data_IF_921255986177
#
_entry.id   IF_921255986177
#
_cell.length_a   1.000
_cell.length_b   1.000
_cell.length_c   1.000
_cell.angle_alpha   90.00
_cell.angle_beta   90.00
_cell.angle_gamma   90.00
#
_symmetry.space_group_name_H-M   'P 1'
#
loop_
_entity.id
_entity.type
_entity.pdbx_description
1 polymer ?
#
# COMPACT_ATOMS: atom_id res chain seq x y z
N UNK A 1 -18.09 12.75 3.01
CA UNK A 1 -17.51 12.24 2.44
C UNK A 1 -16.55 11.53 2.90
N UNK A 2 -16.11 10.24 3.57
CA UNK A 2 -15.26 9.95 4.57
C UNK A 2 -14.29 10.70 3.83
N UNK A 3 -13.30 10.29 5.32
CA UNK A 3 -12.16 10.97 5.12
C UNK A 3 -10.80 10.40 4.34
N UNK A 4 -10.16 11.17 3.25
CA UNK A 4 -9.04 10.38 2.90
C UNK A 4 -7.89 11.01 3.28
N UNK A 5 -7.12 10.00 3.65
CA UNK A 5 -5.16 10.25 4.40
C UNK A 5 -4.51 10.03 2.71
N UNK A 6 -3.50 11.17 2.54
CA UNK A 6 -3.01 10.77 1.16
C UNK A 6 -1.48 10.98 2.11
N UNK A 7 -0.42 10.46 0.93
CA UNK A 7 0.99 10.86 0.92
C UNK A 7 1.95 9.58 -0.20
N UNK A 8 3.23 10.08 0.25
CA UNK A 8 3.90 9.19 -0.49
C UNK A 8 4.19 7.71 -0.25
N UNK A 9 4.22 6.77 -1.26
CA UNK A 9 4.84 5.39 -1.46
C UNK A 9 7.05 5.80 -1.14
N UNK A 10 6.95 6.18 0.15
CA UNK A 10 8.31 6.52 0.46
C UNK A 10 8.36 8.05 1.61
N UNK A 11 9.73 7.24 2.01
CA UNK A 11 9.80 8.78 3.62
C UNK A 11 10.40 9.86 2.34
N UNK A 12 9.96 11.06 2.27
CA UNK A 12 11.21 11.93 1.46
C UNK A 12 12.39 12.33 2.38
N UNK A 13 12.66 11.75 3.65
CA UNK A 13 14.26 11.83 3.90
C UNK A 13 14.30 10.23 4.71
N UNK A 14 15.47 9.74 4.56
CA UNK A 14 16.10 8.73 5.46
C UNK A 14 17.34 9.32 6.55
N UNK A 15 17.19 10.86 6.39
CA UNK A 15 18.72 10.94 7.68
C UNK A 15 18.36 10.95 9.00
N UNK A 16 17.77 11.44 9.28
CA UNK A 16 16.21 11.09 10.58
C UNK A 16 15.08 11.36 10.64
N UNK A 17 14.47 10.81 11.21
CA UNK A 17 13.12 10.62 11.65
C UNK A 17 11.76 12.18 11.93
N UNK A 18 12.99 13.17 12.76
CA UNK A 18 12.64 14.52 12.37
C UNK A 18 12.08 15.35 11.32
N UNK A 19 13.38 14.98 10.55
CA UNK A 19 13.49 15.34 9.00
C UNK A 19 12.30 14.93 8.42
N UNK A 20 12.11 13.27 8.48
CA UNK A 20 11.66 12.81 7.51
C UNK A 20 9.68 13.75 7.89
N UNK A 21 9.34 13.29 9.31
CA UNK A 21 7.79 14.09 9.32
C UNK A 21 7.80 15.42 9.05
N UNK A 22 8.68 16.17 9.54
CA UNK A 22 8.31 17.38 9.35
C UNK A 22 8.88 17.88 7.57
N UNK A 23 9.46 17.44 6.79
CA UNK A 23 8.70 17.46 5.36
C UNK A 23 7.76 17.17 4.83
N UNK A 24 6.95 16.08 5.47
CA UNK A 24 5.61 15.43 5.47
C UNK A 24 4.71 16.45 5.42
N UNK A 25 4.64 16.15 7.13
CA UNK A 25 4.02 17.44 7.56
C UNK A 25 4.21 19.23 6.84
N UNK A 26 5.31 19.12 6.25
CA UNK A 26 5.82 20.52 5.86
C UNK A 26 4.65 21.04 4.19
N UNK A 27 4.74 19.72 3.99
CA UNK A 27 3.73 19.60 2.56
C UNK A 27 2.22 19.15 2.48
N UNK A 28 1.72 19.05 3.61
CA UNK A 28 0.34 18.91 4.22
C UNK A 28 0.17 17.29 3.48
N UNK A 29 1.05 16.43 3.88
CA UNK A 29 0.69 15.30 3.97
C UNK A 29 0.15 14.75 5.12
N UNK A 30 -0.84 13.37 4.89
CA UNK A 30 -1.32 13.14 6.27
C UNK A 30 -1.16 11.72 5.86
N UNK A 31 -0.56 10.98 5.25
CA UNK A 31 0.21 9.67 5.24
C UNK A 31 0.97 9.31 4.67
N UNK A 32 1.81 8.67 4.91
CA UNK A 32 3.44 8.07 4.82
C UNK A 32 2.96 6.12 4.48
N UNK A 33 4.02 5.82 3.35
CA UNK A 33 4.03 4.62 3.59
C UNK A 33 5.63 4.73 3.49
N UNK A 34 6.55 3.49 4.99
CA UNK A 34 7.29 2.85 4.33
C UNK A 34 8.26 2.16 3.67
N UNK A 35 8.46 2.52 2.87
CA UNK A 35 9.25 1.94 1.33
C UNK A 35 10.65 0.87 1.79
N UNK A 36 10.48 -0.90 2.28
CA UNK A 36 11.31 -1.71 2.29
C UNK A 36 11.57 -2.24 1.03
N UNK A 37 11.48 -1.96 0.01
CA UNK A 37 11.35 -2.59 -1.53
C UNK A 37 12.58 -2.95 -1.58
N UNK A 38 13.39 -2.32 -1.41
CA UNK A 38 15.12 -2.33 -1.69
C UNK A 38 15.72 -2.89 -0.80
N UNK A 39 14.94 -3.50 0.88
CA UNK A 39 15.67 -3.96 1.77
C UNK A 39 16.01 -2.95 2.76
N UNK A 40 15.90 -3.51 4.12
CA UNK A 40 16.06 -2.50 5.34
C UNK A 40 17.15 -1.84 5.43
N UNK A 41 16.86 -0.64 5.66
CA UNK A 41 17.44 0.43 5.90
C UNK A 41 17.61 1.31 7.23
N UNK A 42 16.37 0.97 8.38
CA UNK A 42 16.32 1.45 9.46
C UNK A 42 16.36 0.09 10.49
N UNK A 43 16.31 0.78 12.08
CA UNK A 43 16.32 0.16 13.08
C UNK A 43 15.39 0.58 13.72
N UNK A 44 14.58 -0.24 15.09
CA UNK A 44 13.78 -0.56 15.65
C UNK A 44 13.76 0.75 16.49
N UNK A 45 14.90 1.65 16.39
CA UNK A 45 15.09 2.92 17.50
C UNK A 45 14.42 3.54 16.70
N UNK A 46 15.03 3.81 15.34
CA UNK A 46 14.48 4.62 14.31
C UNK A 46 12.57 4.92 14.00
N UNK A 47 12.76 3.36 13.75
CA UNK A 47 11.15 3.47 13.84
C UNK A 47 10.25 3.74 15.07
N UNK A 48 10.63 3.35 15.99
CA UNK A 48 9.92 4.04 17.18
C UNK A 48 9.88 5.48 17.27
N UNK A 49 11.21 6.05 16.56
CA UNK A 49 10.49 7.77 17.06
C UNK A 49 10.63 8.21 15.66
N UNK A 50 9.94 7.39 14.79
CA UNK A 50 9.23 8.09 13.72
C UNK A 50 7.45 7.77 13.86
N UNK A 51 7.54 6.84 14.69
CA UNK A 51 6.39 6.77 14.86
C UNK A 51 5.60 7.52 15.96
N UNK A 52 6.11 7.99 17.16
CA UNK A 52 5.75 8.92 17.85
C UNK A 52 5.60 10.28 17.26
N UNK A 53 6.47 10.60 16.48
CA UNK A 53 6.59 12.11 15.57
C UNK A 53 5.49 11.85 14.42
N UNK A 54 5.00 11.23 13.91
CA UNK A 54 4.20 10.61 13.14
C UNK A 54 2.39 11.04 13.94
N UNK A 55 2.69 10.23 14.60
CA UNK A 55 1.76 10.36 15.63
C UNK A 55 1.29 11.51 15.94
N UNK A 56 2.07 12.54 16.71
CA UNK A 56 1.90 13.64 17.24
C UNK A 56 1.88 14.64 15.96
N UNK A 57 2.00 14.48 14.76
CA UNK A 57 1.97 15.42 13.39
C UNK A 57 0.49 15.05 12.65
N UNK A 58 -0.09 13.82 13.51
CA UNK A 58 -1.61 13.47 12.76
C UNK A 58 -1.39 12.64 11.47
N UNK A 59 -0.04 12.12 11.10
CA UNK A 59 0.34 11.09 9.72
C UNK A 59 0.26 9.76 9.66
N UNK A 60 -0.55 9.26 9.16
CA UNK A 60 -0.92 7.90 9.70
C UNK A 60 0.48 7.13 8.31
N UNK A 61 0.89 6.07 9.26
CA UNK A 61 2.14 4.85 8.42
C UNK A 61 1.37 3.62 7.88
N UNK A 62 1.95 3.47 7.22
CA UNK A 62 1.77 2.40 6.47
C UNK A 62 3.23 1.85 6.11
N UNK A 63 3.85 0.39 5.46
CA UNK A 63 5.13 -0.19 5.68
C UNK A 63 4.80 -0.98 4.19
N UNK A 64 5.68 -0.62 3.13
CA UNK A 64 5.66 -1.85 2.09
C UNK A 64 6.83 -2.67 2.42
N UNK A 65 6.45 -4.04 2.05
CA UNK A 65 7.58 -4.98 2.98
C UNK A 65 8.91 -5.46 1.77
N UNK A 66 9.81 -5.55 1.67
CA UNK A 66 10.65 -6.05 0.66
C UNK A 66 9.93 -7.14 -0.30
N UNK A 67 10.14 -6.76 -1.76
CA UNK A 67 9.67 -7.28 -2.82
C UNK A 67 10.22 -8.87 -2.94
N UNK A 68 11.00 -9.53 -1.86
CA UNK A 68 11.74 -10.81 -1.76
C UNK A 68 10.73 -11.81 -0.85
N UNK A 69 9.99 -10.75 0.00
CA UNK A 69 9.06 -10.64 1.32
C UNK A 69 7.41 -11.62 0.67
N UNK A 70 7.54 -12.55 -0.17
CA UNK A 70 6.20 -13.17 -0.51
C UNK A 70 6.06 -14.54 -0.17
N UNK A 71 4.92 -15.08 -0.48
CA UNK A 71 4.23 -15.90 -0.13
C UNK A 71 3.92 -16.79 -0.97
N UNK A 72 3.85 -18.32 -0.27
CA UNK A 72 2.95 -19.17 -1.51
C UNK A 72 3.72 -20.03 -2.26
N UNK A 73 4.96 -19.88 -1.73
CA UNK A 73 6.23 -21.20 -1.76
C UNK A 73 5.78 -22.26 -2.30
N UNK A 74 6.43 -22.75 -2.94
CA UNK A 74 6.21 -24.70 -3.22
C UNK A 74 6.65 -25.49 -2.04
N UNK A 75 7.35 -25.17 -1.27
CA UNK A 75 7.65 -25.90 0.06
C UNK A 75 8.55 -25.00 1.26
N UNK A 76 8.22 -25.77 2.09
CA UNK A 76 8.64 -24.55 3.78
C UNK A 76 10.56 -24.74 3.52
N UNK A 77 11.11 -24.67 2.41
CA UNK A 77 12.45 -24.46 2.66
C UNK A 77 13.23 -23.17 2.50
N UNK A 78 14.36 -23.41 2.07
CA UNK A 78 15.42 -21.58 2.08
C UNK A 78 14.54 -20.71 1.79
N UNK A 79 14.10 -20.95 0.45
CA UNK A 79 13.17 -19.54 0.06
C UNK A 79 12.09 -18.71 0.86
N UNK A 80 11.40 -20.14 1.66
CA UNK A 80 9.83 -19.73 2.30
C UNK A 80 10.68 -19.02 3.64
N UNK A 81 11.79 -19.72 4.30
CA UNK A 81 11.72 -19.21 5.46
C UNK A 81 12.69 -17.76 5.44
N UNK A 82 12.88 -17.69 4.37
CA UNK A 82 14.09 -16.08 3.91
C UNK A 82 12.90 -15.08 4.13
N UNK A 83 11.89 -15.52 3.46
CA UNK A 83 10.61 -14.65 3.06
C UNK A 83 9.86 -14.61 4.61
N UNK A 84 9.36 -15.01 4.97
CA UNK A 84 8.76 -15.04 6.41
C UNK A 84 10.23 -14.41 7.19
N UNK A 85 11.30 -14.75 7.20
CA UNK A 85 12.23 -13.84 8.03
C UNK A 85 11.99 -12.34 7.85
N UNK A 86 11.57 -12.40 6.25
CA UNK A 86 11.32 -10.24 6.00
C UNK A 86 10.37 -10.03 6.35
N UNK A 87 9.29 -10.88 6.06
CA UNK A 87 7.80 -10.41 7.10
C UNK A 87 7.23 -10.40 8.27
N UNK A 88 8.39 -11.46 9.00
CA UNK A 88 8.65 -10.93 10.40
C UNK A 88 8.99 -9.41 11.17
N UNK A 89 10.62 -9.34 10.45
CA UNK A 89 10.66 -8.14 10.61
C UNK A 89 10.63 -6.95 10.16
N UNK A 90 9.60 -6.64 9.15
CA UNK A 90 8.83 -5.61 8.54
C UNK A 90 7.42 -5.29 9.35
N UNK A 91 6.95 -6.77 10.04
CA UNK A 91 6.08 -6.49 11.12
C UNK A 91 6.71 -6.09 12.42
N UNK A 92 7.57 -6.42 12.57
CA UNK A 92 8.51 -5.84 13.84
C UNK A 92 8.65 -4.20 13.59
N UNK A 93 9.48 -4.06 12.88
CA UNK A 93 9.30 -2.48 12.22
C UNK A 93 8.53 -1.36 12.53
N UNK A 94 7.23 -1.95 11.31
CA UNK A 94 5.47 -2.04 11.92
C UNK A 94 5.03 -1.36 13.06
N UNK A 95 5.28 -2.66 14.03
CA UNK A 95 4.73 -2.74 14.74
C UNK A 95 5.36 -2.01 16.38
N UNK A 96 6.90 -1.24 15.94
CA UNK A 96 7.63 -0.22 16.45
C UNK A 96 7.11 1.38 15.91
N UNK A 97 6.98 1.31 14.85
CA UNK A 97 6.26 2.99 14.50
C UNK A 97 5.15 3.14 14.74
N UNK A 98 4.01 2.44 14.95
CA UNK A 98 2.43 2.05 14.89
C UNK A 98 1.72 1.73 13.41
N UNK A 99 2.72 1.42 12.69
CA UNK A 99 2.67 1.39 11.03
C UNK A 99 1.32 0.04 10.50
N UNK A 100 0.29 0.54 9.85
CA UNK A 100 -0.57 -0.58 9.47
C UNK A 100 -1.53 -0.13 7.97
N UNK A 101 -1.21 -1.33 7.09
CA UNK A 101 -0.93 -2.25 6.94
C UNK A 101 0.44 -2.33 6.76
N UNK A 102 1.03 -3.77 6.74
CA UNK A 102 2.74 -3.91 5.91
C UNK A 102 1.97 -4.59 4.83
N UNK A 103 2.24 -3.57 3.67
CA UNK A 103 1.70 -4.38 2.57
C UNK A 103 3.01 -5.30 1.81
N UNK A 104 2.51 -6.43 1.16
CA UNK A 104 3.69 -7.59 0.28
C UNK A 104 2.81 -8.16 -1.01
N UNK A 105 3.80 -8.20 -1.26
CA UNK A 105 3.28 -8.79 -3.12
C UNK A 105 2.53 -10.03 -2.75
N UNK A 106 2.04 -10.97 -3.51
CA UNK A 106 1.09 -12.14 -3.48
C UNK A 106 2.38 -13.43 -3.73
N UNK A 107 3.14 -13.18 -4.64
CA UNK A 107 4.24 -13.98 -5.24
C UNK A 107 3.61 -14.52 -6.86
N UNK A 108 4.32 -15.40 -6.71
CA UNK A 108 4.32 -16.00 -8.17
C UNK A 108 2.76 -17.49 -8.40
N UNK A 109 2.76 -18.19 -9.07
CA UNK A 109 2.15 -19.43 -9.60
C UNK A 109 3.07 -20.39 -9.66
N UNK A 110 4.59 -20.28 -9.94
CA UNK A 110 5.04 -21.35 -9.33
C UNK A 110 4.65 -22.97 -9.67
N UNK A 111 4.33 -22.67 -11.33
CA UNK A 111 3.67 -23.99 -11.95
C UNK A 111 2.37 -24.66 -11.61
N UNK A 112 1.86 -24.05 -10.20
CA UNK A 112 0.54 -24.11 -9.83
C UNK A 112 -0.64 -23.27 -10.32
N UNK A 113 -1.96 -24.24 -10.09
CA UNK A 113 -2.90 -23.36 -10.69
C UNK A 113 -3.15 -22.26 -9.45
N UNK A 114 -4.31 -21.25 -9.93
CA UNK A 114 -4.38 -20.23 -8.51
C UNK A 114 -5.21 -20.67 -7.67
N UNK A 115 -5.62 -21.34 -7.21
CA UNK A 115 -6.29 -22.14 -5.97
C UNK A 115 -5.38 -22.73 -5.09
N UNK A 116 -4.82 -23.38 -5.69
CA UNK A 116 -3.19 -24.25 -5.08
C UNK A 116 -2.45 -23.00 -4.85
N UNK A 117 -2.37 -22.00 -5.18
CA UNK A 117 -1.45 -20.52 -5.06
C UNK A 117 -2.46 -20.14 -3.89
N UNK A 118 -3.14 -19.67 -3.93
CA UNK A 118 -4.01 -18.78 -2.64
C UNK A 118 -4.22 -20.22 -1.67
N UNK A 119 -4.20 -21.26 -1.71
CA UNK A 119 -4.33 -21.72 -0.44
C UNK A 119 -3.11 -21.98 0.03
N UNK A 120 -1.81 -22.39 -0.58
CA UNK A 120 -0.51 -22.39 0.22
C UNK A 120 -0.02 -20.99 0.44
N UNK A 121 -0.39 -19.68 0.28
CA UNK A 121 -0.76 -18.16 0.58
C UNK A 121 -1.21 -18.07 1.72
N UNK A 122 -2.56 -19.08 1.92
CA UNK A 122 -3.35 -18.39 3.22
C UNK A 122 -2.33 -19.19 4.28
N UNK A 123 -2.35 -20.78 3.76
CA UNK A 123 -1.28 -21.89 4.82
C UNK A 123 -0.29 -21.41 5.76
N UNK A 124 0.75 -20.35 4.37
CA UNK A 124 2.03 -19.92 4.86
C UNK A 124 1.92 -18.64 5.87
N UNK A 125 1.03 -17.85 5.00
CA UNK A 125 0.25 -16.52 5.97
C UNK A 125 -0.19 -17.22 7.67
N UNK A 126 -0.88 -17.88 7.37
CA UNK A 126 -1.39 -18.14 8.95
C UNK A 126 -0.12 -18.35 9.96
N UNK A 127 0.63 -19.56 9.07
CA UNK A 127 1.65 -19.88 10.48
C UNK A 127 2.93 -18.44 10.19
N UNK A 128 2.81 -18.04 9.61
CA UNK A 128 3.32 -16.13 9.80
C UNK A 128 2.91 -15.46 11.01
N UNK A 129 1.21 -15.83 11.02
CA UNK A 129 0.61 -15.10 12.38
C UNK A 129 1.01 -15.52 13.81
N UNK A 130 1.40 -17.29 13.37
CA UNK A 130 1.35 -17.83 14.68
C UNK A 130 2.59 -17.33 14.92
N UNK A 131 3.81 -17.28 14.39
CA UNK A 131 5.05 -16.37 14.69
C UNK A 131 5.31 -15.52 15.29
N UNK A 132 4.10 -15.12 14.70
CA UNK A 132 4.46 -12.98 14.67
C UNK A 132 3.89 -12.66 16.56
N UNK A 133 2.38 -13.19 16.54
CA UNK A 133 1.42 -12.96 17.82
C UNK A 133 2.22 -13.05 19.34
N UNK A 134 3.12 -14.00 19.46
CA UNK A 134 3.94 -14.12 20.36
C UNK A 134 4.79 -13.00 21.03
N UNK A 135 5.23 -12.39 19.70
CA UNK A 135 6.31 -11.67 20.01
C UNK A 135 5.65 -10.13 19.76
N UNK A 136 4.64 -10.37 19.63
CA UNK A 136 3.81 -8.53 20.06
C UNK A 136 3.68 -7.87 18.83
N UNK A 137 3.80 -8.69 17.21
CA UNK A 137 4.46 -8.47 16.28
C UNK A 137 3.22 -8.28 15.00
N UNK A 138 2.07 -8.78 15.47
CA UNK A 138 0.58 -9.31 15.01
C UNK A 138 0.16 -8.36 14.21
N UNK A 139 0.57 -7.23 13.58
CA UNK A 139 -0.09 -6.11 13.07
C UNK A 139 -0.91 -6.70 11.80
N UNK A 140 -2.09 -5.76 10.89
CA UNK A 140 -2.31 -5.86 10.10
C UNK A 140 -1.26 -6.20 8.75
N UNK A 141 -1.67 -7.10 7.70
CA UNK A 141 -1.18 -7.25 6.64
C UNK A 141 -1.89 -6.61 5.54
N UNK A 142 -1.73 -6.32 3.85
CA UNK A 142 -2.03 -5.61 3.07
C UNK A 142 -1.41 -6.80 1.81
N UNK A 143 -2.20 -7.10 1.01
CA UNK A 143 -1.72 -8.14 -0.12
C UNK A 143 -2.25 -7.02 -1.58
N UNK A 144 -1.18 -6.71 -2.06
CA UNK A 144 -1.42 -5.76 -3.31
C UNK A 144 -1.43 -6.73 -4.57
N UNK A 145 -2.75 -6.03 -5.58
CA UNK A 145 -3.08 -6.11 -6.41
C UNK A 145 -1.77 -5.88 -7.34
N UNK A 146 -1.41 -6.84 -8.50
CA UNK A 146 -0.39 -7.26 -9.22
C UNK A 146 -0.21 -6.59 -10.93
N UNK A 147 0.31 -5.73 -11.31
CA UNK A 147 0.30 -4.79 -12.48
C UNK A 147 0.85 -5.95 -13.95
N UNK A 148 0.85 -7.58 -13.93
CA UNK A 148 0.61 -8.00 -14.77
C UNK A 148 -0.18 -9.67 -15.13
N UNK A 149 -0.79 -9.21 -15.79
CA UNK A 149 -1.28 -10.36 -16.03
C UNK A 149 -0.94 -11.86 -16.16
N UNK A 150 -0.04 -12.50 -16.15
CA UNK A 150 0.63 -13.56 -15.96
C UNK A 150 1.16 -13.84 -14.32
N UNK A 151 1.38 -12.42 -13.71
CA UNK A 151 2.17 -12.55 -12.42
C UNK A 151 0.57 -13.68 -11.46
N UNK A 152 0.77 -14.11 -10.60
CA UNK A 152 -0.25 -14.27 -9.16
C UNK A 152 -0.44 -12.19 -8.56
N UNK A 153 -2.10 -12.51 -7.94
CA UNK A 153 -1.93 -11.03 -7.17
C UNK A 153 -3.12 -10.65 -8.50
N UNK A 154 -3.84 -10.54 -9.51
CA UNK A 154 -5.22 -10.22 -9.99
C UNK A 154 -6.36 -9.76 -8.35
N UNK A 155 -6.70 -8.79 -8.44
CA UNK A 155 -8.10 -8.29 -7.64
C UNK A 155 -8.75 -9.43 -6.76
N UNK A 156 -9.15 -10.69 -7.93
CA UNK A 156 -9.79 -11.99 -7.52
C UNK A 156 -9.00 -13.01 -6.42
N UNK A 157 -7.66 -12.85 -6.75
CA UNK A 157 -6.63 -13.63 -6.03
C UNK A 157 -6.50 -12.95 -4.58
N UNK A 158 -6.42 -11.53 -4.90
CA UNK A 158 -6.18 -10.50 -3.85
C UNK A 158 -7.35 -10.78 -2.46
N UNK A 159 -8.80 -10.95 -3.20
CA UNK A 159 -9.71 -11.11 -2.51
C UNK A 159 -9.82 -12.21 -1.80
N UNK A 160 -9.93 -13.19 -2.50
CA UNK A 160 -10.27 -14.62 -1.71
C UNK A 160 -9.08 -14.57 -0.79
N UNK A 161 -7.44 -14.43 -1.21
CA UNK A 161 -6.63 -14.00 0.49
C UNK A 161 -7.11 -13.66 1.82
N UNK A 162 -7.75 -12.15 1.26
CA UNK A 162 -8.24 -11.24 2.19
C UNK A 162 -9.96 -11.92 2.97
N UNK A 163 -10.51 -13.15 2.01
CA UNK A 163 -11.53 -13.13 2.97
C UNK A 163 -11.52 -14.43 4.02
N UNK A 164 -10.47 -14.91 3.14
CA UNK A 164 -9.81 -16.44 4.14
C UNK A 164 -9.04 -15.98 5.38
N UNK A 165 -8.57 -14.73 5.40
CA UNK A 165 -7.26 -13.81 6.20
C UNK A 165 -7.89 -12.94 6.72
N UNK A 166 -8.87 -12.54 7.61
CA UNK A 166 -9.66 -11.26 7.90
C UNK A 166 -8.44 -10.24 8.09
N UNK A 167 -7.53 -10.36 8.86
CA UNK A 167 -6.08 -9.40 9.21
C UNK A 167 -5.32 -9.31 7.92
N UNK A 168 -5.49 -9.88 6.94
CA UNK A 168 -4.94 -9.28 5.71
C UNK A 168 -6.21 -8.97 4.73
N UNK A 169 -5.64 -7.48 4.46
CA UNK A 169 -6.52 -6.49 4.23
C UNK A 169 -5.94 -6.18 2.31
N UNK A 170 -7.20 -6.18 1.25
CA UNK A 170 -6.81 -6.09 -0.06
C UNK A 170 -6.44 -4.66 -0.22
N UNK A 171 -5.04 -4.52 -1.23
CA UNK A 171 -4.46 -3.40 -1.50
C UNK A 171 -4.60 -3.37 -3.02
N UNK A 172 -5.51 -2.39 -3.47
CA UNK A 172 -5.74 -2.02 -4.56
C UNK A 172 -4.74 -1.27 -5.15
N UNK A 173 -3.87 -1.64 -6.40
CA UNK A 173 -2.96 -0.77 -7.01
C UNK A 173 -3.98 -0.09 -8.48
N UNK A 174 -3.93 0.88 -8.54
CA UNK A 174 -5.02 1.32 -9.66
C UNK A 174 -4.20 1.12 -10.38
N UNK A 175 -3.20 1.93 -10.55
CA UNK A 175 -2.30 1.91 -11.76
C UNK A 175 -1.39 0.34 -12.22
N UNK A 176 -1.74 -0.78 -11.40
CA UNK A 176 -1.54 -1.95 -11.56
C UNK A 176 -2.56 -2.72 -12.48
N UNK A 177 -3.81 -2.23 -11.55
CA UNK A 177 -5.03 -2.33 -12.35
C UNK A 177 -5.92 -2.24 -13.81
N UNK A 178 -5.20 -0.54 -13.67
CA UNK A 178 -5.11 0.18 -15.19
C UNK A 178 -4.43 -1.13 -16.37
N UNK A 179 -3.42 -0.84 -15.69
CA UNK A 179 -2.52 -2.04 -16.83
C UNK A 179 -2.72 -3.09 -17.39
N UNK A 180 -3.10 -3.97 -16.23
CA UNK A 180 -3.68 -5.04 -16.63
C UNK A 180 -5.20 -5.37 -17.56
N UNK A 181 -6.17 -4.30 -17.21
CA UNK A 181 -7.39 -4.01 -17.43
C UNK A 181 -6.85 -3.51 -19.30
N UNK A 182 -5.64 -3.26 -19.61
CA UNK A 182 -5.44 -2.59 -20.88
C UNK A 182 -6.41 -1.37 -20.53
N UNK A 183 -6.13 -0.24 -19.86
CA UNK A 183 -6.33 1.05 -19.27
C UNK A 183 -7.96 1.34 -19.07
N UNK A 184 -8.62 0.34 -18.60
CA UNK A 184 -10.09 0.57 -18.48
C UNK A 184 -10.28 1.74 -17.14
N UNK A 185 -9.67 1.89 -16.27
CA UNK A 185 -9.91 2.87 -15.00
C UNK A 185 -9.85 4.55 -15.66
N UNK A 186 -10.62 4.39 -16.73
CA UNK A 186 -11.35 6.38 -17.29
C UNK A 186 -12.17 7.07 -16.44
N UNK A 187 -13.09 6.07 -15.83
CA UNK A 187 -14.39 6.75 -15.82
C UNK A 187 -14.56 6.39 -14.08
N UNK A 188 -15.37 6.74 -13.51
CA UNK A 188 -15.86 6.58 -12.33
C UNK A 188 -16.27 4.97 -11.82
N UNK A 189 -16.93 4.46 -12.58
CA UNK A 189 -17.57 2.95 -12.58
C UNK A 189 -16.52 1.92 -12.10
N UNK A 190 -15.32 1.73 -13.05
CA UNK A 190 -14.51 0.47 -12.63
C UNK A 190 -13.66 0.48 -11.57
N UNK A 191 -13.41 1.84 -11.20
CA UNK A 191 -12.90 1.83 -9.86
C UNK A 191 -13.77 1.95 -8.52
N UNK A 192 -15.23 2.31 -8.75
CA UNK A 192 -16.39 2.06 -7.37
C UNK A 192 -16.69 0.14 -7.39
N UNK A 193 -16.60 -0.13 -8.41
CA UNK A 193 -16.57 -1.86 -8.89
C UNK A 193 -15.73 -2.42 -7.75
N UNK A 194 -14.78 -2.19 -8.48
CA UNK A 194 -13.37 -2.47 -6.99
C UNK A 194 -13.46 -2.50 -5.84
N UNK A 195 -13.58 -0.74 -5.71
CA UNK A 195 -14.18 -0.99 -4.23
C UNK A 195 -15.31 -1.36 -3.61
N UNK A 196 -16.40 -1.73 -3.96
CA UNK A 196 -17.09 -2.72 -3.32
C UNK A 196 -17.14 -3.91 -3.54
N UNK A 197 -16.43 -4.69 -4.10
CA UNK A 197 -15.94 -5.97 -4.25
C UNK A 197 -14.93 -6.08 -2.93
N UNK A 198 -14.11 -4.92 -2.44
CA UNK A 198 -12.91 -4.66 -1.57
C UNK A 198 -13.96 -4.93 -0.36
N UNK A 199 -14.89 -3.65 -0.52
CA UNK A 199 -16.08 -3.64 0.69
C UNK A 199 -16.58 -4.32 1.53
N UNK A 200 -16.47 -5.44 0.41
CA UNK A 200 -17.71 -6.64 0.68
C UNK A 200 -16.60 -7.80 1.36
N UNK A 201 -14.84 -8.01 1.31
CA UNK A 201 -14.53 -8.55 2.30
C UNK A 201 -13.91 -8.13 3.44
N UNK A 202 -13.77 -6.96 3.46
CA UNK A 202 -13.18 -5.99 4.30
C UNK A 202 -13.76 -5.66 5.65
N UNK A 203 -13.51 -6.17 6.65
CA UNK A 203 -13.94 -6.02 8.23
C UNK A 203 -14.45 -4.28 8.17
N UNK A 204 -15.91 -4.31 8.30
CA UNK A 204 -16.77 -3.04 8.59
C UNK A 204 -15.22 -1.86 9.68
N UNK A 205 -15.51 -0.63 8.92
CA UNK A 205 -14.44 0.44 9.68
C UNK A 205 -13.16 0.10 9.55
N UNK A 206 -12.68 -0.63 9.03
CA UNK A 206 -11.29 -0.77 8.21
C UNK A 206 -11.26 0.01 7.42
N UNK A 207 -10.26 1.39 6.98
CA UNK A 207 -9.97 1.93 6.19
C UNK A 207 -9.81 0.94 4.39
N UNK A 208 -10.16 2.02 3.34
CA UNK A 208 -9.27 0.65 2.08
C UNK A 208 -8.14 1.83 2.11
N UNK A 209 -7.01 0.87 1.75
CA UNK A 209 -5.48 0.83 1.56
C UNK A 209 -5.21 0.83 -0.05
N UNK A 210 -4.61 1.82 -0.74
CA UNK A 210 -4.72 2.17 -2.35
C UNK A 210 -3.77 2.90 -2.47
N UNK A 211 -3.06 1.98 -3.61
CA UNK A 211 -1.93 2.34 -4.09
C UNK A 211 -2.37 3.19 -5.22
N UNK A 212 -1.86 4.44 -5.89
CA UNK A 212 -2.12 5.00 -7.13
C UNK A 212 -0.96 5.73 -7.42
N UNK A 213 -0.98 5.63 -8.74
CA UNK A 213 0.02 6.48 -9.86
C UNK A 213 -0.78 6.65 -11.32
N UNK A 214 0.37 7.30 -11.99
CA UNK A 214 0.45 7.20 -13.72
C UNK A 214 1.25 6.17 -13.82
N UNK A 215 0.67 5.60 -15.26
CA UNK A 215 1.58 4.33 -15.57
C UNK A 215 1.40 3.93 -17.19
N UNK A 216 2.62 3.51 -17.05
CA UNK A 216 2.91 3.31 -18.58
C UNK A 216 2.80 1.67 -18.58
N UNK A 217 2.36 1.01 -20.08
CA UNK A 217 1.84 -0.32 -20.03
C UNK A 217 1.91 -0.56 -21.65
N UNK A 218 1.98 -2.14 -21.56
CA UNK A 218 2.00 -2.70 -22.79
C UNK A 218 1.74 -4.02 -22.64
N UNK A 219 1.14 -4.62 -23.40
CA UNK A 219 0.13 -6.12 -23.44
C UNK A 219 -0.58 -6.06 -22.47
N UNK A 220 -1.22 -5.17 -21.18
CA UNK A 220 -1.69 -5.45 -20.52
C UNK A 220 -0.79 -5.70 -19.13
N UNK A 221 0.28 -5.35 -19.30
CA UNK A 221 1.30 -5.45 -18.57
C UNK A 221 2.11 -3.95 -18.14
N UNK A 222 2.30 -3.49 -16.89
CA UNK A 222 3.03 -2.67 -16.42
C UNK A 222 4.25 -2.71 -17.16
N UNK A 223 4.93 -1.14 -17.04
CA UNK A 223 6.23 -1.35 -17.72
C UNK A 223 6.99 0.03 -16.65
N UNK A 224 6.37 0.72 -16.21
CA UNK A 224 7.15 1.94 -15.86
C UNK A 224 5.57 2.45 -14.91
N UNK A 225 6.24 3.14 -13.36
CA UNK A 225 5.08 4.52 -13.14
C UNK A 225 5.55 5.94 -13.66
N UNK A 226 4.81 6.63 -14.35
CA UNK A 226 5.05 7.60 -14.57
C UNK A 226 4.65 9.10 -13.64
N UNK A 227 5.11 10.42 -14.48
CA UNK A 227 4.76 11.56 -13.54
C UNK A 227 3.21 11.91 -14.06
N UNK A 228 2.55 11.98 -13.11
CA UNK A 228 1.32 12.35 -13.05
C UNK A 228 0.61 13.54 -14.29
N UNK A 229 -0.01 12.60 -15.03
CA UNK A 229 -0.39 13.61 -16.45
C UNK A 229 0.29 12.83 -17.54
N UNK A 230 1.26 12.23 -17.56
CA UNK A 230 2.16 11.57 -18.41
C UNK A 230 1.56 10.28 -19.26
N UNK A 231 0.77 9.86 -18.95
CA UNK A 231 -0.47 8.47 -19.31
C UNK A 231 -1.56 8.75 -19.14
N UNK A 232 -2.61 7.92 -18.54
CA UNK A 232 -4.33 7.53 -19.18
C UNK A 232 -4.99 8.06 -17.59
N UNK A 233 -4.17 7.30 -16.74
CA UNK A 233 -5.00 7.34 -15.64
C UNK A 233 -5.14 8.64 -14.58
N UNK A 234 -6.04 8.60 -13.88
CA UNK A 234 -6.56 9.56 -13.55
C UNK A 234 -7.17 9.59 -12.47
N UNK A 235 -6.51 11.03 -11.22
CA UNK A 235 -7.42 10.61 -9.78
C UNK A 235 -8.91 11.26 -9.68
N UNK A 236 -9.31 12.03 -10.80
CA UNK A 236 -10.71 12.12 -10.37
C UNK A 236 -11.69 11.50 -10.18
N UNK A 237 -11.74 10.38 -10.90
CA UNK A 237 -12.61 9.08 -11.32
C UNK A 237 -12.18 8.56 -9.80
N UNK A 238 -11.44 8.32 -8.97
CA UNK A 238 -10.71 7.58 -8.24
C UNK A 238 -11.85 8.62 -6.91
N UNK A 239 -11.21 9.45 -7.10
CA UNK A 239 -11.91 10.52 -5.77
C UNK A 239 -13.52 10.68 -5.72
N UNK A 240 -14.30 10.47 -7.03
CA UNK A 240 -15.69 10.36 -7.33
C UNK A 240 -15.98 9.20 -7.18
N UNK A 241 -15.45 8.36 -7.41
CA UNK A 241 -15.50 6.61 -6.55
C UNK A 241 -15.77 6.29 -5.03
N UNK A 242 -14.47 7.09 -4.39
CA UNK A 242 -14.64 7.02 -3.05
C UNK A 242 -15.57 7.73 -2.13
N UNK A 243 -16.32 8.96 -3.21
CA UNK A 243 -17.46 9.75 -2.39
C UNK A 243 -18.48 8.79 -2.38
N UNK A 244 -18.59 7.54 -3.23
CA UNK A 244 -19.77 6.45 -3.08
C UNK A 244 -19.93 5.57 -1.85
N UNK A 245 -18.23 6.22 -0.88
CA UNK A 245 -18.61 5.06 0.27
C UNK A 245 -18.53 6.16 1.66
N UNK A 246 -18.96 5.54 2.71
CA UNK A 246 -18.23 6.05 3.94
C UNK A 246 -17.83 5.33 4.84
N UNK A 247 -16.96 4.56 3.83
CA UNK A 247 -15.67 3.77 4.48
C UNK A 247 -14.46 5.08 4.10
N UNK A 248 -13.32 5.26 5.24
CA UNK A 248 -12.32 6.12 5.25
C UNK A 248 -11.69 5.52 4.07
N UNK A 249 -10.79 6.08 3.78
CA UNK A 249 -9.52 5.98 3.15
C UNK A 249 -8.00 6.30 2.91
N UNK A 250 -7.11 5.59 2.94
CA UNK A 250 -5.43 5.78 2.59
C UNK A 250 -4.99 5.97 1.34
N UNK A 251 -4.63 6.75 0.47
CA UNK A 251 -4.45 6.61 -0.65
C UNK A 251 -2.38 6.88 -1.19
N UNK A 252 -1.68 6.08 -0.75
CA UNK A 252 -0.76 5.66 -1.18
C UNK A 252 -0.04 6.51 -2.53
N UNK A 253 0.92 7.43 -3.30
CA UNK A 253 1.42 7.76 -4.24
C UNK A 253 2.50 7.12 -4.43
N UNK A 254 2.81 6.20 -5.68
CA UNK A 254 4.01 5.75 -6.15
C UNK A 254 4.18 6.82 -7.63
N UNK A 255 4.18 7.97 -7.46
CA UNK A 255 5.01 8.39 -8.28
C UNK A 255 5.73 8.61 -8.17
N UNK A 256 6.55 8.72 -9.27
CA UNK A 256 7.72 8.89 -10.10
C UNK A 256 8.82 9.80 -9.03
N UNK A 257 7.71 11.17 -8.33
CA UNK A 257 8.29 12.19 -8.04
C UNK A 257 7.52 12.85 -7.39
N UNK A 258 7.80 14.32 -6.84
CA UNK A 258 6.91 15.00 -5.74
C UNK A 258 5.80 15.68 -6.28
N UNK A 259 6.60 16.33 -7.30
CA UNK A 259 5.24 17.38 -8.16
C UNK A 259 4.14 16.25 -8.42
N UNK A 260 3.93 15.32 -9.11
CA UNK A 260 3.14 14.16 -8.91
C UNK A 260 2.01 13.82 -8.02
N UNK A 261 3.03 13.47 -6.93
CA UNK A 261 2.62 13.41 -5.93
C UNK A 261 1.32 14.27 -5.03
N UNK A 262 1.67 15.29 -5.23
CA UNK A 262 1.26 16.32 -4.73
C UNK A 262 -0.01 16.77 -5.65
N UNK A 263 0.49 16.99 -7.02
CA UNK A 263 -0.82 16.72 -7.87
C UNK A 263 -2.03 16.22 -7.69
N UNK A 264 -1.62 14.46 -7.65
CA UNK A 264 -3.01 13.77 -7.21
C UNK A 264 -3.23 14.27 -5.68
N UNK A 265 -2.28 14.36 -4.96
CA UNK A 265 -3.32 14.95 -3.51
C UNK A 265 -4.12 16.14 -3.39
N UNK A 266 -3.68 17.06 -4.21
CA UNK A 266 -4.72 18.13 -4.69
C UNK A 266 -6.53 17.49 -5.30
N UNK A 267 -5.82 17.24 -6.16
CA UNK A 267 -7.27 16.49 -6.99
C UNK A 267 -8.13 15.70 -5.84
N UNK A 268 -7.36 14.78 -4.80
CA UNK A 268 -7.97 13.64 -3.80
C UNK A 268 -8.39 14.95 -2.73
N UNK A 269 -8.18 16.19 -2.47
CA UNK A 269 -9.15 16.99 -1.75
C UNK A 269 -7.82 17.55 -0.56
N UNK A 270 -6.23 16.74 -1.07
CA UNK A 270 -5.56 17.54 -0.01
C UNK A 270 -4.73 18.95 0.19
N UNK A 271 -5.05 19.72 1.40
CA UNK A 271 -5.04 21.31 1.43
C UNK A 271 -3.49 21.59 1.05
N UNK A 272 -3.16 22.34 0.26
CA UNK A 272 -1.37 22.85 0.50
C UNK A 272 -1.10 23.54 1.89
N UNK A 273 -0.13 23.08 2.63
CA UNK A 273 0.22 23.47 3.87
C UNK A 273 -0.55 25.18 3.84
N UNK A 274 -0.84 25.61 4.96
CA UNK A 274 -1.14 27.27 4.88
C UNK A 274 0.13 28.06 4.90
N UNK A 275 0.52 28.75 3.71
CA UNK A 275 1.78 29.44 3.69
C UNK A 275 1.75 30.45 4.55
N UNK A 276 2.79 30.29 5.16
CA UNK A 276 3.49 31.39 6.76
C UNK A 276 3.58 32.52 6.00
N UNK A 277 2.74 33.03 5.00
CA UNK A 277 2.58 34.44 4.70
C UNK A 277 1.85 35.39 5.53
N UNK A 278 2.16 35.62 6.69
CA UNK A 278 2.17 36.99 7.39
C UNK A 278 2.13 36.76 8.44
N UNK A 279 3.42 36.64 9.26
CA UNK A 279 3.29 37.41 10.28
C UNK A 279 5.00 38.49 10.12
N UNK A 280 4.73 39.25 9.69
CA UNK A 280 5.37 40.67 9.89
C UNK A 280 4.83 41.50 9.19
N UNK A 281 4.18 41.95 10.54
CA UNK A 281 3.08 43.86 10.19
C UNK A 281 3.59 43.95 11.65
#
# INVERSE_FOLDING_TARGET
MAAIRFGPGGLPSRESPEEAVALLAGRGFTAAEIDLGGGFWMDYEWAERLGELARDAGITLSLHAPLAGFMGHADLGKKYNMATGMLDHSAGIAAACGAAPVVFHPGFLLGRTREETISAVVDQLGRLRERLEPKGRAVPFGVEVMGRVRDFGSLDDVLAISAALPWVRPVPDFAHMHATSDGAFTSVEPFAEALEAIDAVQEPGTPFHIHFSDIAFANRNETKHLPYGEGTLRAEPLRDALARFERPATVISESPDEESTQAIGRVLGLEPPATSASRAS
#
